data_IF_029030579276
#
_entry.id   IF_029030579276
#
_cell.length_a   1.000
_cell.length_b   1.000
_cell.length_c   1.000
_cell.angle_alpha   90.00
_cell.angle_beta   90.00
_cell.angle_gamma   90.00
#
_symmetry.space_group_name_H-M   'P 1'
#
loop_
_entity.id
_entity.type
_entity.pdbx_description
1 polymer ?
#
# COMPACT_ATOMS: atom_id res chain seq x y z
N UNK A 1 33.48 26.74 -12.27
CA UNK A 1 32.20 25.44 -12.56
C UNK A 1 31.75 24.70 -11.95
N UNK A 2 30.77 24.88 -11.01
CA UNK A 2 29.95 24.58 -9.77
C UNK A 2 29.66 22.96 -10.49
N UNK A 3 29.91 21.67 -10.02
CA UNK A 3 29.41 20.18 -9.99
C UNK A 3 28.31 20.76 -8.99
N UNK A 4 26.93 20.41 -9.61
CA UNK A 4 25.90 20.23 -9.00
C UNK A 4 25.53 18.34 -9.20
N UNK A 5 26.63 18.12 -8.29
CA UNK A 5 25.75 16.70 -8.31
C UNK A 5 24.99 16.06 -7.28
N UNK A 6 23.93 15.81 -7.73
CA UNK A 6 22.74 15.46 -7.09
C UNK A 6 23.08 14.10 -6.33
N UNK A 7 22.93 14.36 -5.07
CA UNK A 7 22.72 13.17 -4.59
C UNK A 7 22.76 11.63 -4.57
N UNK A 8 23.27 10.89 -5.36
CA UNK A 8 22.37 9.32 -5.17
C UNK A 8 21.20 9.67 -4.47
N UNK A 9 20.15 9.64 -4.45
CA UNK A 9 18.97 9.26 -4.14
C UNK A 9 18.65 7.90 -3.62
N UNK A 10 19.77 6.96 -3.63
CA UNK A 10 19.94 5.77 -3.09
C UNK A 10 19.59 5.85 -1.56
N UNK A 11 18.53 5.92 -1.08
CA UNK A 11 17.85 5.82 0.19
C UNK A 11 17.13 4.64 0.49
N UNK A 12 17.94 3.50 0.36
CA UNK A 12 17.56 2.01 1.01
C UNK A 12 16.65 2.36 2.40
N UNK A 13 15.34 2.46 2.06
CA UNK A 13 14.57 2.66 3.24
C UNK A 13 13.38 1.58 2.44
N UNK A 14 13.50 0.45 3.33
CA UNK A 14 12.41 -0.93 3.55
C UNK A 14 11.94 -0.36 4.81
N UNK A 15 11.21 1.19 4.91
CA UNK A 15 10.21 2.01 5.75
C UNK A 15 9.27 1.70 5.07
N UNK A 16 7.51 1.07 5.74
CA UNK A 16 6.54 1.31 4.84
C UNK A 16 6.70 2.46 3.92
N UNK A 17 6.59 2.66 2.48
CA UNK A 17 6.59 3.86 1.41
C UNK A 17 5.12 4.45 1.93
N UNK A 18 4.90 5.24 2.36
CA UNK A 18 3.86 6.24 2.23
C UNK A 18 3.80 6.62 0.90
N UNK A 19 2.63 6.43 0.02
CA UNK A 19 2.26 7.16 -1.16
C UNK A 19 1.40 7.92 -1.65
N UNK A 20 0.99 9.20 -1.74
CA UNK A 20 -0.05 9.71 -1.98
C UNK A 20 -1.09 9.45 -3.10
N UNK A 21 -2.64 9.73 -3.26
CA UNK A 21 -3.02 9.85 -4.84
C UNK A 21 -2.46 10.66 -6.05
N UNK A 22 -1.87 10.16 -7.09
CA UNK A 22 -1.72 10.92 -8.16
C UNK A 22 0.07 11.02 -7.80
N UNK A 23 0.33 10.37 -6.79
CA UNK A 23 2.11 10.66 -6.88
C UNK A 23 2.44 8.91 -7.68
N UNK A 24 3.93 8.73 -8.47
CA UNK A 24 4.24 7.42 -8.85
C UNK A 24 4.69 6.32 -7.49
N UNK A 25 3.98 5.30 -8.16
CA UNK A 25 4.23 3.81 -6.82
C UNK A 25 5.72 3.99 -7.13
N UNK A 26 6.66 3.98 -5.57
CA UNK A 26 8.23 3.63 -5.46
C UNK A 26 8.23 2.09 -5.69
N UNK A 27 7.67 1.01 -5.32
CA UNK A 27 7.76 -0.26 -5.64
C UNK A 27 6.22 -1.14 -6.08
N UNK A 28 6.68 -2.01 -6.90
CA UNK A 28 5.59 -3.28 -6.89
C UNK A 28 5.51 -3.81 -5.77
N UNK A 29 3.75 -3.96 -5.50
CA UNK A 29 3.45 -4.78 -4.47
C UNK A 29 2.13 -4.82 -3.86
N UNK A 30 1.49 -4.75 -3.00
CA UNK A 30 0.00 -4.76 -1.99
C UNK A 30 0.74 -3.59 -1.23
N UNK A 31 -1.18 -2.42 -1.74
CA UNK A 31 -0.69 -1.47 -0.75
C UNK A 31 -2.22 -0.91 -0.28
N UNK A 32 -2.29 -0.27 0.98
CA UNK A 32 -3.42 -0.09 1.43
C UNK A 32 -3.80 1.14 2.00
N UNK A 33 -4.82 1.66 2.03
CA UNK A 33 -4.95 3.28 2.03
C UNK A 33 -4.59 3.11 4.11
N UNK A 34 -4.20 4.58 3.89
CA UNK A 34 -3.77 4.86 5.37
C UNK A 34 -4.97 5.33 6.39
N UNK A 35 -5.44 4.32 7.25
CA UNK A 35 -6.79 5.00 8.00
C UNK A 35 -7.93 3.24 8.19
N UNK A 36 -7.55 2.70 6.54
CA UNK A 36 -8.41 1.80 6.48
C UNK A 36 -7.95 0.53 6.10
N UNK A 37 -8.15 -1.03 6.51
CA UNK A 37 -7.73 -1.97 6.69
C UNK A 37 -7.56 -2.22 4.90
N UNK A 38 -9.28 -1.34 4.49
CA UNK A 38 -9.46 -2.28 2.91
C UNK A 38 -9.83 -0.33 1.79
N UNK A 39 -9.98 -1.33 0.39
CA UNK A 39 -9.43 -1.78 -0.36
C UNK A 39 -7.71 -2.32 -0.12
N UNK A 40 -7.91 -3.30 -0.57
CA UNK A 40 -6.09 -3.81 -0.84
C UNK A 40 -6.07 -3.85 -2.57
N UNK A 41 -4.72 -2.93 -2.72
CA UNK A 41 -4.23 -3.05 -4.46
C UNK A 41 -2.99 -3.07 -4.40
N UNK A 42 -2.71 -4.27 -5.82
CA UNK A 42 -1.97 -4.34 -6.48
C UNK A 42 -1.51 -3.07 -7.42
N UNK A 43 -0.16 -2.47 -7.29
CA UNK A 43 0.10 -1.71 -8.00
C UNK A 43 1.49 -1.83 -8.52
N UNK A 44 1.71 -1.75 -9.82
CA UNK A 44 3.51 -1.74 -10.03
C UNK A 44 4.01 -0.42 -9.48
N UNK A 45 5.37 -0.60 -9.45
CA UNK A 45 6.30 0.27 -9.54
C UNK A 45 6.26 1.53 -11.03
N UNK A 46 5.99 2.52 -10.54
CA UNK A 46 6.36 3.50 -11.57
C UNK A 46 4.84 3.72 -11.86
N UNK A 47 3.41 3.25 -11.45
CA UNK A 47 1.77 3.54 -11.81
C UNK A 47 1.61 4.64 -10.62
N UNK A 48 1.02 5.10 -11.26
CA UNK A 48 0.03 6.38 -10.64
C UNK A 48 -1.18 5.46 -9.25
N UNK A 49 -0.88 5.93 -8.35
CA UNK A 49 -1.68 6.17 -6.54
C UNK A 49 -2.91 6.31 -7.23
N UNK A 50 -3.98 5.54 -7.13
CA UNK A 50 -5.07 5.42 -7.32
C UNK A 50 -5.82 6.73 -6.46
N UNK A 51 -7.27 7.36 -6.60
CA UNK A 51 -8.17 7.87 -5.63
C UNK A 51 -8.47 6.46 -4.82
N UNK A 52 -9.36 6.73 -3.65
CA UNK A 52 -10.07 6.35 -2.93
C UNK A 52 -11.88 6.65 -3.21
N UNK A 53 -12.42 6.27 -3.68
CA UNK A 53 -13.45 6.87 -3.57
C UNK A 53 -13.49 8.56 -4.46
N UNK A 54 -12.82 8.91 -5.26
CA UNK A 54 -12.75 10.07 -5.79
C UNK A 54 -11.57 10.63 -4.54
N UNK A 55 -11.53 10.30 -3.46
CA UNK A 55 -10.82 11.40 -2.38
C UNK A 55 -9.31 11.26 -2.12
N UNK A 56 -8.34 11.90 -2.44
CA UNK A 56 -7.07 12.24 -2.10
C UNK A 56 -6.57 11.38 -0.87
N UNK A 57 -6.22 9.61 -1.17
CA UNK A 57 -6.14 8.74 0.21
C UNK A 57 -4.47 8.78 -0.04
N UNK A 58 -3.82 8.28 0.88
CA UNK A 58 -2.31 8.16 1.21
C UNK A 58 -2.29 6.56 1.27
N UNK A 59 -1.66 5.97 0.46
CA UNK A 59 -1.34 4.35 0.59
C UNK A 59 0.08 3.82 1.15
N UNK A 60 -0.48 2.86 2.32
CA UNK A 60 0.83 2.34 2.40
C UNK A 60 1.30 0.63 2.00
N UNK A 61 2.34 0.55 1.64
CA UNK A 61 3.33 -0.71 1.23
C UNK A 61 2.62 -1.84 2.48
N UNK A 62 2.07 -2.93 1.99
CA UNK A 62 1.72 -3.87 3.08
C UNK A 62 2.87 -4.24 2.85
N UNK A 63 3.38 -4.53 4.40
CA UNK A 63 4.59 -5.46 4.67
C UNK A 63 4.66 -7.14 4.33
N UNK A 64 3.30 -7.20 4.01
CA UNK A 64 3.02 -8.99 3.54
C UNK A 64 2.70 -8.97 2.05
N UNK A 65 3.43 -9.28 0.85
CA UNK A 65 3.22 -10.14 0.03
C UNK A 65 1.71 -10.48 -0.32
N UNK A 66 1.59 -11.71 1.09
CA UNK A 66 0.25 -12.17 1.10
C UNK A 66 -0.93 -10.87 1.33
N UNK A 67 -1.99 -11.02 1.06
CA UNK A 67 -3.35 -10.82 0.95
C UNK A 67 -3.25 -11.15 2.77
N UNK A 68 -4.52 -10.14 3.54
CA UNK A 68 -3.96 -10.68 4.74
C UNK A 68 -5.48 -12.00 5.26
N UNK A 69 -5.03 -13.11 4.96
CA UNK A 69 -6.03 -13.88 5.20
C UNK A 69 -6.68 -14.00 6.05
N UNK A 70 -6.42 -12.96 7.55
CA UNK A 70 -7.41 -12.32 8.32
C UNK A 70 -8.59 -12.08 8.24
N UNK A 71 -8.76 -11.34 6.80
CA UNK A 71 -10.44 -10.77 6.62
C UNK A 71 -10.56 -11.90 5.82
N UNK A 72 -10.48 -12.77 5.50
CA UNK A 72 -11.39 -14.17 5.23
C UNK A 72 -11.42 -15.14 6.58
N UNK A 73 -10.91 -14.90 7.75
CA UNK A 73 -11.03 -15.87 8.55
C UNK A 73 -12.32 -15.26 9.34
N UNK A 74 -12.45 -14.33 9.25
CA UNK A 74 -13.00 -13.13 10.47
C UNK A 74 -15.04 -13.74 9.93
N UNK A 75 -15.05 -13.93 8.48
CA UNK A 75 -16.42 -14.18 7.85
C UNK A 75 -16.92 -15.84 8.59
N UNK A 76 -16.06 -16.23 8.66
CA UNK A 76 -16.24 -18.10 8.99
C UNK A 76 -16.45 -18.44 10.80
N UNK A 77 -16.29 -17.47 12.03
CA UNK A 77 -16.74 -17.51 13.19
C UNK A 77 -18.20 -17.28 13.53
N UNK A 78 -18.91 -16.75 12.40
CA UNK A 78 -20.60 -16.80 12.97
C UNK A 78 -21.26 -17.87 12.37
N UNK A 79 -21.19 -18.94 12.02
CA UNK A 79 -22.15 -20.04 11.94
C UNK A 79 -21.66 -21.42 12.63
N UNK A 80 -22.09 -21.41 13.95
CA UNK A 80 -22.32 -22.72 14.74
C UNK A 80 -23.29 -22.24 15.78
N UNK A 81 -24.23 -22.83 15.57
CA UNK A 81 -25.36 -22.78 16.88
C UNK A 81 -25.82 -24.13 16.48
N UNK A 82 -25.31 -24.98 17.53
CA UNK A 82 -26.06 -26.26 18.25
C UNK A 82 -27.61 -26.12 18.79
N UNK A 83 -27.85 -26.71 17.58
CA UNK A 83 -29.86 -27.62 18.21
C UNK A 83 -29.58 -28.69 18.42
#
# INVERSE_FOLDING_TARGET
MKRRSPLPRSIHRNAAAATSTGEHCPATGWWIPQGSPEPWRYLSEGSLMPALNGQPTVWLRAATDKMPEDSARQASSRSLSPA
#
